data_IF_629400257755
#
_entry.id   IF_629400257755
#
_cell.length_a   1.000
_cell.length_b   1.000
_cell.length_c   1.000
_cell.angle_alpha   90.00
_cell.angle_beta   90.00
_cell.angle_gamma   90.00
#
_symmetry.space_group_name_H-M   'P 1'
#
loop_
_entity.id
_entity.type
_entity.pdbx_description
1 polymer ?
#
# COMPACT_ATOMS: atom_id res chain seq x y z
N UNK A 1 -6.71 14.64 9.41
CA UNK A 1 -6.86 13.92 7.92
C UNK A 1 -7.38 12.46 8.54
N UNK A 2 -8.22 12.18 8.00
CA UNK A 2 -9.06 10.69 8.22
C UNK A 2 -8.65 9.12 7.61
N UNK A 3 -8.75 8.59 8.50
CA UNK A 3 -8.65 7.03 7.66
C UNK A 3 -9.80 6.41 7.48
N UNK A 4 -9.73 6.27 5.88
CA UNK A 4 -10.75 5.83 5.07
C UNK A 4 -10.45 4.06 5.25
N UNK A 5 -11.17 3.31 5.26
CA UNK A 5 -11.17 2.12 5.22
C UNK A 5 -11.55 1.36 3.79
N UNK A 6 -11.02 0.82 3.48
CA UNK A 6 -11.97 -0.23 1.91
C UNK A 6 -12.46 -1.25 2.70
N UNK A 7 -14.15 -1.40 2.56
CA UNK A 7 -14.74 -2.40 2.98
C UNK A 7 -15.40 -3.62 1.71
N UNK A 8 -15.42 -2.73 0.93
CA UNK A 8 -15.89 -3.64 -0.47
C UNK A 8 -15.73 -3.19 -1.90
N UNK A 9 -16.26 -4.21 -2.87
CA UNK A 9 -16.24 -3.74 -3.80
C UNK A 9 -16.18 -2.06 -4.58
N UNK A 10 -17.82 -1.64 -3.80
CA UNK A 10 -17.61 -0.45 -4.33
C UNK A 10 -16.71 1.08 -3.77
N UNK A 11 -15.97 0.40 -2.64
CA UNK A 11 -15.18 1.31 -2.32
C UNK A 11 -13.89 1.38 -2.72
N UNK A 12 -13.34 0.16 -3.43
CA UNK A 12 -12.29 -0.18 -4.22
C UNK A 12 -12.45 0.51 -5.22
N UNK A 13 -13.70 0.24 -6.23
CA UNK A 13 -14.05 1.02 -7.29
C UNK A 13 -14.22 2.68 -7.34
N UNK A 14 -14.69 3.00 -6.35
CA UNK A 14 -14.34 4.42 -6.05
C UNK A 14 -13.20 4.95 -5.98
N UNK A 15 -12.12 4.47 -5.12
CA UNK A 15 -11.06 4.61 -4.61
C UNK A 15 -9.83 4.33 -6.34
N UNK A 16 -9.91 3.43 -6.96
CA UNK A 16 -9.56 3.97 -8.29
C UNK A 16 -9.67 4.38 -9.26
N UNK A 17 -10.93 5.03 -8.99
CA UNK A 17 -11.58 5.92 -10.33
C UNK A 17 -11.46 7.36 -9.63
N UNK A 18 -10.80 7.16 -8.39
CA UNK A 18 -10.40 9.13 -7.89
C UNK A 18 -9.08 9.13 -8.03
N UNK A 19 -8.30 7.99 -8.20
CA UNK A 19 -6.90 7.97 -8.60
C UNK A 19 -6.60 7.86 -9.88
N UNK A 20 -7.36 7.87 -10.82
CA UNK A 20 -7.21 7.52 -12.29
C UNK A 20 -6.64 6.33 -12.27
N UNK A 21 -6.42 4.97 -11.82
CA UNK A 21 -5.71 4.02 -11.41
C UNK A 21 -4.50 4.38 -11.36
N UNK A 22 -4.00 4.92 -10.31
CA UNK A 22 -2.53 5.33 -10.14
C UNK A 22 -2.12 5.70 -11.17
N UNK A 23 -2.64 5.78 -12.04
CA UNK A 23 -1.56 6.63 -13.42
C UNK A 23 -0.76 8.08 -13.20
N UNK A 24 0.39 8.04 -13.68
CA UNK A 24 1.25 9.16 -13.04
C UNK A 24 1.28 9.65 -11.76
N UNK A 25 1.39 8.11 -10.78
CA UNK A 25 2.03 8.03 -9.55
C UNK A 25 3.20 7.02 -9.49
N UNK A 26 4.25 7.36 -8.05
CA UNK A 26 4.79 6.42 -7.70
C UNK A 26 5.00 6.55 -6.49
N UNK A 27 5.19 5.07 -5.71
CA UNK A 27 5.77 4.49 -4.25
C UNK A 27 7.36 5.55 -4.19
N UNK A 28 7.11 6.57 -3.14
CA UNK A 28 8.31 7.67 -2.28
C UNK A 28 8.60 6.57 -1.28
N UNK A 29 7.80 5.86 -0.25
CA UNK A 29 8.67 5.36 0.89
C UNK A 29 7.94 4.36 1.45
N UNK A 30 8.42 3.48 1.83
CA UNK A 30 7.58 2.88 2.97
C UNK A 30 8.00 2.40 4.37
N UNK A 31 7.30 2.17 5.08
CA UNK A 31 7.18 1.20 6.49
C UNK A 31 6.99 0.06 6.60
N UNK A 32 7.73 -1.29 7.26
CA UNK A 32 7.32 -2.58 7.60
C UNK A 32 7.45 -2.90 8.92
N UNK A 33 6.91 -3.16 9.28
CA UNK A 33 6.68 -3.67 10.90
C UNK A 33 6.29 -5.46 10.43
N UNK A 34 6.84 -5.84 10.83
CA UNK A 34 6.41 -8.09 11.13
C UNK A 34 5.72 -7.91 12.14
N UNK A 35 5.16 -6.96 13.23
CA UNK A 35 4.92 -7.16 14.75
C UNK A 35 5.55 -8.06 15.11
N UNK A 36 6.96 -8.13 15.05
CA UNK A 36 7.85 -9.58 15.66
C UNK A 36 8.92 -8.30 16.28
N UNK A 37 9.35 -8.59 17.31
CA UNK A 37 10.05 -8.14 17.81
C UNK A 37 11.15 -8.19 19.01
N UNK A 38 12.33 -7.88 19.70
CA UNK A 38 13.31 -8.66 20.70
C UNK A 38 12.79 -7.93 21.74
N UNK A 39 12.10 -8.41 22.90
CA UNK A 39 12.47 -8.00 24.34
C UNK A 39 13.90 -7.42 24.91
N UNK A 40 13.35 -6.03 25.20
CA UNK A 40 14.80 -5.56 25.27
C UNK A 40 15.42 -5.87 27.05
N UNK A 41 14.85 -6.86 27.49
CA UNK A 41 14.90 -6.73 28.81
C UNK A 41 15.86 -8.15 28.98
N UNK A 42 15.29 -9.10 28.42
CA UNK A 42 15.76 -10.82 28.17
C UNK A 42 16.43 -10.63 26.58
N UNK A 43 16.30 -10.30 26.51
CA UNK A 43 16.30 -10.65 24.59
C UNK A 43 15.91 -11.88 24.26
N UNK A 44 14.53 -12.08 24.14
CA UNK A 44 13.70 -12.95 23.72
C UNK A 44 13.36 -12.65 22.71
N UNK A 45 12.49 -13.42 21.50
CA UNK A 45 11.55 -13.35 20.71
C UNK A 45 9.92 -13.25 20.76
N UNK A 46 9.76 -12.08 20.43
CA UNK A 46 8.21 -12.05 20.70
C UNK A 46 7.71 -11.74 19.41
N UNK A 47 6.76 -12.96 18.91
CA UNK A 47 6.37 -13.13 17.94
C UNK A 47 4.76 -12.37 17.93
N UNK A 48 5.05 -11.37 16.64
CA UNK A 48 4.16 -11.04 16.08
C UNK A 48 3.04 -11.61 15.00
N UNK A 49 1.75 -11.46 14.66
CA UNK A 49 1.03 -12.37 14.28
C UNK A 49 0.04 -11.30 12.86
N UNK A 50 0.49 -10.13 13.15
CA UNK A 50 -0.19 -9.17 12.32
C UNK A 50 0.88 -8.33 11.48
N UNK A 51 1.37 -8.72 10.82
CA UNK A 51 2.45 -7.42 9.80
C UNK A 51 1.80 -6.80 9.27
N UNK A 52 2.68 -5.36 9.41
CA UNK A 52 1.57 -4.25 8.67
C UNK A 52 2.94 -3.52 7.57
N UNK A 53 2.23 -2.90 6.89
CA UNK A 53 2.81 -2.07 5.54
C UNK A 53 2.24 -0.75 5.62
N UNK A 54 2.77 0.21 5.66
CA UNK A 54 2.59 1.61 5.25
C UNK A 54 3.39 1.80 3.82
N UNK A 55 2.58 2.57 2.87
CA UNK A 55 3.32 3.14 1.25
C UNK A 55 2.63 4.46 1.35
N UNK A 56 3.68 5.39 0.90
CA UNK A 56 3.68 6.70 0.32
C UNK A 56 3.36 6.71 -0.96
N UNK A 57 2.16 7.41 -1.49
CA UNK A 57 1.94 6.86 -3.02
C UNK A 57 2.24 8.63 -3.06
N UNK A 58 2.93 9.60 -3.87
CA UNK A 58 2.41 10.88 -4.80
C UNK A 58 2.01 10.51 -6.34
N UNK A 59 1.50 11.47 -6.19
CA UNK A 59 0.53 11.62 -7.64
C UNK A 59 0.82 13.10 -7.96
N UNK A 60 0.94 13.04 -9.27
CA UNK A 60 1.00 14.00 -10.86
C UNK A 60 -0.55 14.46 -10.58
N UNK A 61 -1.11 14.78 -9.91
CA UNK A 61 -2.70 15.83 -9.82
C UNK A 61 -3.11 16.89 -8.97
N UNK A 62 -4.36 17.57 -9.26
CA UNK A 62 -4.15 18.95 -8.22
C UNK A 62 -5.03 18.41 -6.94
N UNK A 63 -5.35 17.35 -6.99
CA UNK A 63 -6.13 16.68 -5.04
C UNK A 63 -5.49 15.51 -5.37
N UNK A 64 -6.07 14.91 -4.51
CA UNK A 64 -5.29 13.56 -3.26
C UNK A 64 -3.75 13.55 -4.07
N UNK A 65 -2.74 14.42 -3.80
CA UNK A 65 -2.13 14.46 -4.21
C UNK A 65 -0.79 13.34 -3.92
N UNK A 66 -0.96 13.42 -2.72
CA UNK A 66 -0.11 12.45 -1.75
C UNK A 66 -0.70 11.48 -0.62
N UNK A 67 -0.81 10.49 -0.90
CA UNK A 67 -1.55 9.25 -0.05
C UNK A 67 -0.58 8.25 0.71
N UNK A 68 -1.10 8.26 1.83
CA UNK A 68 -0.94 6.99 2.83
C UNK A 68 -1.88 6.00 2.89
N UNK A 69 -1.22 4.71 2.56
CA UNK A 69 -2.15 3.35 2.20
C UNK A 69 -1.15 2.55 4.09
N UNK A 70 -2.15 2.09 4.43
CA UNK A 70 -2.56 1.10 5.60
C UNK A 70 -2.22 -0.01 5.13
N UNK A 71 -1.69 -0.75 5.47
CA UNK A 71 -1.81 -2.68 5.11
C UNK A 71 -1.97 -3.48 6.21
N UNK A 72 -2.43 -4.07 6.60
CA UNK A 72 -2.69 -4.99 7.54
C UNK A 72 -2.73 -6.35 7.60
N UNK A 73 -2.05 -7.44 8.11
CA UNK A 73 -2.18 -8.60 7.24
C UNK A 73 -1.83 -8.98 6.37
N UNK A 74 -1.03 -8.59 5.94
CA UNK A 74 0.20 -8.61 4.91
C UNK A 74 0.90 -10.07 4.59
N UNK A 75 0.46 -10.66 4.06
CA UNK A 75 1.35 -11.40 3.22
C UNK A 75 1.79 -12.00 1.76
N UNK A 76 2.26 -10.53 1.02
CA UNK A 76 2.89 -10.64 0.06
C UNK A 76 2.81 -9.01 -0.26
N UNK A 77 4.39 -8.82 -0.11
CA UNK A 77 4.71 -7.30 -0.42
C UNK A 77 6.35 -7.61 -1.74
N UNK A 78 6.09 -7.05 -2.76
CA UNK A 78 7.00 -7.53 -3.73
C UNK A 78 7.15 -5.89 -4.37
N UNK A 79 8.20 -5.38 -4.61
CA UNK A 79 8.84 -4.28 -5.14
C UNK A 79 10.04 -4.75 -6.17
N UNK A 80 9.99 -4.52 -7.55
CA UNK A 80 11.04 -4.86 -8.28
C UNK A 80 11.44 -3.41 -8.70
N UNK A 81 12.93 -3.20 -9.36
CA UNK A 81 12.73 -1.81 -9.72
C UNK A 81 13.62 -2.07 -10.74
N UNK A 82 13.81 -1.55 -12.13
CA UNK A 82 14.94 -2.01 -13.25
C UNK A 82 15.08 -0.04 -13.27
N UNK A 83 16.53 -0.33 -13.17
CA UNK A 83 17.34 1.01 -13.57
C UNK A 83 17.26 1.84 -14.80
N UNK A 84 17.05 1.25 -15.58
CA UNK A 84 17.15 1.74 -16.56
C UNK A 84 15.53 2.14 -16.89
N UNK A 85 14.22 2.02 -16.50
CA UNK A 85 13.07 2.96 -16.65
C UNK A 85 12.79 3.97 -14.98
N UNK A 86 11.89 4.26 -15.64
CA UNK A 86 11.34 5.10 -14.44
C UNK A 86 10.07 3.98 -13.49
N UNK A 87 10.14 4.48 -12.57
CA UNK A 87 9.62 4.12 -11.38
C UNK A 87 7.89 4.43 -11.18
N UNK A 88 7.44 5.04 -12.13
CA UNK A 88 6.16 5.60 -12.29
C UNK A 88 5.43 4.65 -12.56
N UNK A 89 3.90 4.48 -11.68
CA UNK A 89 2.42 4.21 -12.50
C UNK A 89 2.27 4.36 -13.17
N UNK A 90 1.77 3.07 -14.54
CA UNK A 90 1.39 3.63 -15.70
C UNK A 90 0.19 3.21 -15.52
N UNK A 91 -0.06 2.29 -14.90
CA UNK A 91 -1.27 1.85 -14.36
C UNK A 91 -1.00 0.59 -13.16
N UNK A 92 -2.28 0.97 -12.38
CA UNK A 92 -2.39 -0.19 -11.16
C UNK A 92 -3.96 -1.09 -10.85
N UNK A 93 -4.15 -1.79 -10.78
CA UNK A 93 -5.39 -2.88 -10.34
C UNK A 93 -5.54 -2.99 -8.52
N UNK A 94 -6.65 -2.57 -7.93
CA UNK A 94 -6.63 -3.24 -6.52
C UNK A 94 -8.13 -3.98 -7.09
N UNK A 95 -8.29 -4.81 -5.97
CA UNK A 95 -9.39 -5.74 -5.91
C UNK A 95 -8.90 -6.93 -4.84
N UNK A 96 -10.72 -7.62 -4.37
CA UNK A 96 -10.87 -8.36 -3.73
C UNK A 96 -11.36 -9.75 -4.05
N UNK A 97 -10.15 -11.20 -3.78
CA UNK A 97 -10.37 -12.20 -3.61
C UNK A 97 -9.61 -13.20 -2.72
N UNK A 98 -10.43 -14.38 -2.60
CA UNK A 98 -10.05 -15.14 -1.69
C UNK A 98 -9.75 -15.01 -0.39
N UNK A 99 -10.56 -13.65 -0.18
CA UNK A 99 -10.56 -13.14 1.72
C UNK A 99 -9.49 -12.52 1.49
N UNK A 100 -8.63 -11.76 0.50
CA UNK A 100 -7.56 -10.89 0.71
C UNK A 100 -7.86 -9.54 -0.43
N UNK A 101 -7.38 -8.59 -0.27
CA UNK A 101 -6.96 -7.23 -1.19
C UNK A 101 -5.78 -7.96 -1.74
N UNK A 102 -5.76 -7.74 -3.12
CA UNK A 102 -4.62 -7.43 -3.89
C UNK A 102 -4.84 -6.02 -4.66
N UNK A 103 -3.34 -5.78 -4.81
CA UNK A 103 -2.64 -4.64 -5.38
C UNK A 103 -1.20 -5.02 -6.56
N UNK A 104 -1.61 -4.72 -7.93
CA UNK A 104 -0.45 -5.30 -9.22
C UNK A 104 -0.37 -3.73 -9.78
N UNK A 105 1.03 -3.54 -9.61
CA UNK A 105 0.91 -2.73 -10.41
C UNK A 105 1.88 -2.97 -11.81
N UNK A 106 1.49 -2.18 -13.03
CA UNK A 106 2.24 -2.82 -14.29
C UNK A 106 2.97 -4.25 -14.60
N UNK A 107 3.84 -4.36 -15.11
CA UNK A 107 4.60 -5.97 -15.31
C UNK A 107 5.30 -6.30 -14.17
N UNK A 108 3.91 -6.10 -12.84
CA UNK A 108 4.61 -6.80 -11.58
C UNK A 108 6.13 -5.77 -10.87
N UNK A 109 5.94 -4.77 -11.64
CA UNK A 109 6.78 -3.56 -10.79
C UNK A 109 6.47 -3.48 -9.12
N UNK A 110 5.48 -3.60 -8.97
CA UNK A 110 5.14 -3.46 -7.81
C UNK A 110 3.43 -4.57 -7.42
N UNK A 111 3.40 -5.24 -5.98
CA UNK A 111 2.37 -6.19 -5.85
C UNK A 111 2.23 -6.26 -4.01
N UNK A 112 1.00 -6.32 -3.68
CA UNK A 112 0.79 -7.14 -2.31
C UNK A 112 -0.52 -7.38 -2.28
N UNK A 113 -0.28 -8.32 -0.92
CA UNK A 113 -1.53 -9.08 -0.53
C UNK A 113 -1.68 -9.15 0.89
N UNK A 114 -3.23 -8.33 1.41
CA UNK A 114 -3.25 -8.10 2.40
C UNK A 114 -4.74 -8.12 3.06
N UNK A 115 -4.81 -8.59 4.04
CA UNK A 115 -6.12 -8.57 4.80
C UNK A 115 -7.18 -7.30 5.21
N UNK A 116 -6.45 -6.43 4.98
CA UNK A 116 -7.19 -4.99 5.21
C UNK A 116 -6.07 -3.87 4.54
N UNK A 117 -7.10 -3.04 4.10
CA UNK A 117 -6.49 -1.50 3.76
C UNK A 117 -7.07 -0.62 3.76
N UNK A 118 -6.62 0.36 4.44
CA UNK A 118 -7.22 1.51 5.04
C UNK A 118 -6.29 3.21 3.94
N UNK A 119 -6.76 3.86 3.56
CA UNK A 119 -5.71 5.17 3.48
C UNK A 119 -6.39 6.18 3.41
N UNK A 120 -5.78 7.22 3.75
CA UNK A 120 -5.43 8.67 3.63
C UNK A 120 -4.90 9.64 2.53
N UNK A 121 -5.33 10.56 2.63
CA UNK A 121 -4.51 12.00 2.02
C UNK A 121 -3.90 12.34 3.26
N UNK A 122 -2.48 12.48 2.62
CA UNK A 122 -1.38 13.47 3.96
C UNK A 122 -1.15 14.57 3.41
N UNK A 123 -1.20 15.74 3.25
CA UNK A 123 -0.81 16.87 3.25
C UNK A 123 0.79 17.48 3.55
N UNK A 124 1.06 17.85 2.14
CA UNK A 124 2.72 18.26 1.81
C UNK A 124 2.77 19.20 3.72
N UNK A 125 3.59 19.22 4.22
CA UNK A 125 4.02 20.51 4.61
C UNK A 125 4.72 21.59 4.08
#
# INVERSE_FOLDING_TARGET
>A
MEWKQIKNETDIVKLMDSLNYFHDSCITGLTYSSSTYVDETDLSMVMGTNPVVKLIIQRQADSLTTLEFCLEGVTHLCIHNDLNTSSEIQEANLYYKNGNFHWNVDDEMASFKCKKVSWREIQKK
#
